data_IF_295754941280
#
_entry.id   IF_295754941280
#
_cell.length_a   1.000
_cell.length_b   1.000
_cell.length_c   1.000
_cell.angle_alpha   90.00
_cell.angle_beta   90.00
_cell.angle_gamma   90.00
#
_symmetry.space_group_name_H-M   'P 1'
#
loop_
_entity.id
_entity.type
_entity.pdbx_description
1 polymer ?
#
# COMPACT_ATOMS: atom_id res chain seq x y z
N UNK A 1 16.03 11.71 -13.22
CA UNK A 1 14.89 12.20 -12.12
C UNK A 1 15.27 12.55 -11.34
N UNK A 2 15.45 13.02 -10.36
CA UNK A 2 15.07 12.89 -8.94
C UNK A 2 13.74 12.84 -8.18
N UNK A 3 14.03 12.42 -6.91
CA UNK A 3 11.95 12.50 -6.57
C UNK A 3 11.92 14.04 -6.40
N UNK A 4 12.38 14.93 -6.51
CA UNK A 4 12.07 16.25 -6.42
C UNK A 4 11.48 16.80 -8.28
N UNK A 5 12.54 16.33 -9.17
CA UNK A 5 11.26 16.43 -10.45
C UNK A 5 10.03 15.29 -10.46
N UNK A 6 9.80 14.56 -9.64
CA UNK A 6 8.81 13.94 -9.95
C UNK A 6 7.74 14.60 -9.14
N UNK A 7 7.96 15.56 -8.04
CA UNK A 7 6.73 16.27 -7.58
C UNK A 7 6.46 17.41 -8.90
N UNK A 8 7.03 18.09 -9.68
CA UNK A 8 6.60 18.77 -10.83
C UNK A 8 6.08 18.67 -11.74
N UNK A 9 6.68 17.18 -12.35
CA UNK A 9 6.21 16.18 -13.12
C UNK A 9 4.78 15.64 -12.61
N UNK A 10 4.47 15.02 -11.31
CA UNK A 10 3.15 14.45 -10.98
C UNK A 10 2.18 15.36 -10.87
N UNK A 11 2.60 17.14 -10.82
CA UNK A 11 1.46 17.84 -10.31
C UNK A 11 1.10 18.63 -12.04
N UNK A 12 1.68 18.70 -13.13
CA UNK A 12 1.24 19.06 -14.35
C UNK A 12 0.68 17.82 -14.87
N UNK A 13 1.09 16.58 -14.76
CA UNK A 13 -0.05 15.18 -14.99
C UNK A 13 -1.51 15.66 -14.08
N UNK A 14 -1.24 15.68 -12.66
CA UNK A 14 -2.86 16.07 -12.14
C UNK A 14 -3.45 17.21 -12.85
N UNK A 15 -2.79 17.98 -13.02
CA UNK A 15 -3.55 18.98 -13.51
C UNK A 15 -3.75 18.78 -15.25
N UNK A 16 -3.57 17.88 -15.81
CA UNK A 16 -4.15 17.64 -17.25
C UNK A 16 -5.21 16.85 -17.36
N UNK A 17 -4.61 15.54 -16.11
CA UNK A 17 -6.04 14.80 -15.69
C UNK A 17 -6.83 15.12 -15.37
N UNK A 18 -7.24 16.61 -14.13
CA UNK A 18 -8.17 17.61 -14.03
C UNK A 18 -9.10 18.55 -15.38
N UNK A 19 -8.33 18.90 -16.20
CA UNK A 19 -8.26 19.72 -17.27
C UNK A 19 -9.50 18.58 -18.53
N UNK A 20 -8.61 17.70 -18.71
CA UNK A 20 -9.40 16.43 -19.85
C UNK A 20 -11.08 16.54 -18.87
N UNK A 21 -11.85 16.81 -20.13
CA UNK A 21 -13.60 16.77 -20.04
C UNK A 21 -13.68 15.56 -19.56
N UNK A 22 -14.07 15.33 -18.26
CA UNK A 22 -15.29 14.37 -18.24
C UNK A 22 -15.59 14.21 -19.02
N UNK A 23 -16.01 12.90 -20.10
CA UNK A 23 -16.81 13.16 -21.16
C UNK A 23 -18.29 13.07 -20.47
N UNK A 24 -18.81 14.17 -20.96
CA UNK A 24 -20.13 14.55 -19.92
C UNK A 24 -21.23 13.37 -20.44
N UNK A 25 -21.66 12.35 -19.95
CA UNK A 25 -22.47 11.40 -20.57
C UNK A 25 -24.09 12.09 -20.87
N UNK A 26 -24.36 11.99 -22.20
CA UNK A 26 -25.24 12.87 -22.79
C UNK A 26 -26.34 13.66 -21.94
N UNK A 27 -26.87 14.97 -22.08
CA UNK A 27 -28.10 15.74 -21.46
C UNK A 27 -29.40 14.74 -22.41
N UNK A 28 -29.88 13.94 -21.62
CA UNK A 28 -30.98 13.15 -22.01
C UNK A 28 -31.83 14.40 -21.54
N UNK A 29 -32.53 14.90 -22.38
CA UNK A 29 -33.95 15.46 -22.20
C UNK A 29 -34.93 14.99 -21.38
N UNK A 30 -35.31 15.39 -20.01
CA UNK A 30 -35.91 15.20 -19.21
C UNK A 30 -37.93 15.64 -19.82
N UNK A 31 -38.36 14.96 -21.00
CA UNK A 31 -39.61 15.18 -21.33
C UNK A 31 -40.59 14.21 -19.96
N UNK A 32 -41.43 14.98 -19.52
CA UNK A 32 -42.33 14.31 -18.43
C UNK A 32 -43.02 13.35 -19.04
N UNK A 33 -43.33 12.21 -18.83
CA UNK A 33 -44.39 11.03 -19.18
C UNK A 33 -45.23 10.45 -18.03
N UNK A 34 -45.77 9.80 -17.80
CA UNK A 34 -47.30 10.15 -17.11
C UNK A 34 -46.80 9.36 -15.93
N UNK A 35 -47.17 9.53 -14.83
CA UNK A 35 -47.60 8.57 -13.88
C UNK A 35 -48.47 7.30 -13.91
N UNK A 36 -47.62 5.46 -14.05
CA UNK A 36 -48.47 4.72 -14.01
C UNK A 36 -49.33 3.80 -13.09
N UNK A 37 -50.88 4.04 -14.46
CA UNK A 37 -51.92 4.14 -12.92
C UNK A 37 -51.92 2.81 -12.47
N UNK A 38 -50.92 1.68 -12.69
CA UNK A 38 -50.91 0.83 -11.44
C UNK A 38 -49.81 0.63 -10.80
N UNK A 39 -49.64 1.51 -10.05
CA UNK A 39 -48.44 1.30 -9.38
C UNK A 39 -49.28 1.50 -7.65
N UNK A 40 -50.12 1.10 -7.80
CA UNK A 40 -51.37 0.62 -6.31
C UNK A 40 -50.51 -0.68 -5.85
N UNK A 41 -49.71 0.32 -4.26
CA UNK A 41 -49.18 -0.63 -3.32
C UNK A 41 -50.05 -1.25 -2.09
N UNK A 42 -50.82 -2.30 -2.48
CA UNK A 42 -52.06 -2.56 -1.07
C UNK A 42 -51.22 -2.27 0.27
N UNK A 43 -50.06 -2.80 0.47
CA UNK A 43 -49.42 -2.48 1.86
C UNK A 43 -49.61 -1.19 2.48
N UNK A 44 -49.83 0.10 2.40
CA UNK A 44 -49.85 1.00 2.51
C UNK A 44 -51.02 1.77 2.96
N UNK A 45 -52.35 0.75 2.88
CA UNK A 45 -53.92 0.64 3.61
C UNK A 45 -53.90 -0.11 4.61
N UNK A 46 -52.99 -0.68 5.48
CA UNK A 46 -53.01 -1.15 6.34
C UNK A 46 -52.86 -1.03 7.48
N UNK A 47 -53.75 -0.54 8.55
CA UNK A 47 -53.86 -0.06 9.72
C UNK A 47 -53.54 -0.54 11.10
N UNK A 48 -52.54 -1.55 10.83
CA UNK A 48 -52.26 -2.92 12.12
C UNK A 48 -51.10 -2.73 11.87
N UNK A 49 -50.08 -2.46 10.72
CA UNK A 49 -48.72 -2.44 10.23
C UNK A 49 -48.28 -1.79 11.50
N UNK A 50 -46.87 -2.28 11.95
CA UNK A 50 -46.14 -1.75 12.88
C UNK A 50 -45.60 0.06 12.24
N UNK A 51 -45.31 1.11 12.93
CA UNK A 51 -44.66 2.14 12.08
C UNK A 51 -43.74 1.95 12.34
N UNK A 52 -43.20 1.00 11.39
CA UNK A 52 -41.64 1.70 11.36
C UNK A 52 -41.55 2.84 10.50
N UNK A 53 -40.25 3.09 11.80
CA UNK A 53 -40.32 4.97 11.14
C UNK A 53 -39.57 5.01 9.95
N UNK A 54 -39.93 6.51 9.38
CA UNK A 54 -39.86 6.94 8.12
C UNK A 54 -38.06 6.41 7.51
N UNK A 55 -37.88 5.58 6.85
CA UNK A 55 -36.61 5.66 6.58
C UNK A 55 -36.11 7.10 6.16
N UNK A 56 -35.68 7.52 6.72
CA UNK A 56 -34.33 8.95 6.08
C UNK A 56 -34.13 8.41 4.98
N UNK A 57 -34.10 8.89 3.76
CA UNK A 57 -33.26 8.93 2.81
C UNK A 57 -31.87 9.19 2.99
N UNK A 58 -30.98 8.59 3.95
CA UNK A 58 -29.83 7.80 3.62
C UNK A 58 -29.56 7.88 2.21
N UNK A 59 -29.07 8.73 1.64
CA UNK A 59 -28.34 8.54 0.27
C UNK A 59 -27.22 7.40 0.13
N UNK A 60 -27.98 6.06 -0.05
CA UNK A 60 -27.05 4.86 -1.01
C UNK A 60 -25.76 6.03 -1.36
N UNK A 61 -25.00 5.85 -0.59
CA UNK A 61 -23.12 6.43 -1.21
C UNK A 61 -22.65 5.38 -1.91
N UNK A 62 -22.71 4.71 -2.84
CA UNK A 62 -21.96 4.30 -3.52
C UNK A 62 -20.39 3.99 -3.17
N UNK A 63 -19.70 2.80 -2.89
CA UNK A 63 -18.37 2.75 -2.14
C UNK A 63 -17.99 3.75 -3.24
N UNK A 64 -17.66 4.57 -2.75
CA UNK A 64 -16.55 5.75 -3.20
C UNK A 64 -15.02 5.31 -3.33
N UNK A 65 -14.33 4.06 -4.47
CA UNK A 65 -12.87 4.09 -4.51
C UNK A 65 -12.36 5.36 -4.02
N UNK A 66 -11.58 4.87 -2.81
CA UNK A 66 -10.76 5.53 -2.04
C UNK A 66 -9.85 6.19 -2.37
N UNK A 67 -9.12 5.65 -3.65
CA UNK A 67 -8.21 6.12 -4.67
C UNK A 67 -8.44 7.88 -5.11
N UNK A 68 -7.02 8.23 -5.38
CA UNK A 68 -6.94 9.74 -6.18
C UNK A 68 -7.98 10.82 -5.88
N UNK A 69 -8.28 10.78 -5.01
CA UNK A 69 -9.19 12.66 -4.88
C UNK A 69 -8.13 14.14 -3.97
N UNK A 70 -7.13 13.43 -4.04
CA UNK A 70 -6.05 14.54 -3.70
C UNK A 70 -4.93 14.45 -4.33
N UNK A 71 -4.13 15.35 -4.39
CA UNK A 71 -3.32 16.25 -4.82
C UNK A 71 -2.03 15.05 -4.37
N UNK A 72 -2.19 14.82 -2.93
CA UNK A 72 -0.86 13.68 -2.56
C UNK A 72 -1.13 12.56 -2.65
N UNK A 73 -2.48 12.21 -2.97
CA UNK A 73 -2.53 11.14 -3.36
C UNK A 73 -1.84 10.24 -4.68
N UNK A 74 -2.29 11.62 -6.00
CA UNK A 74 -1.66 11.39 -6.99
C UNK A 74 -0.07 11.33 -7.31
N UNK A 75 0.51 12.30 -6.40
CA UNK A 75 1.61 12.34 -6.05
C UNK A 75 2.03 10.94 -5.61
N UNK A 76 1.96 10.45 -4.65
CA UNK A 76 2.24 9.14 -3.92
C UNK A 76 1.97 7.65 -4.85
N UNK A 77 0.76 7.49 -5.28
CA UNK A 77 0.75 6.82 -6.43
C UNK A 77 2.16 7.03 -8.02
N UNK A 78 2.09 8.54 -8.18
CA UNK A 78 3.24 8.80 -9.26
C UNK A 78 4.31 8.21 -8.76
N UNK A 79 5.27 8.38 -7.35
CA UNK A 79 6.50 8.45 -7.21
C UNK A 79 6.41 6.60 -6.83
N UNK A 80 5.15 6.02 -6.23
CA UNK A 80 5.75 4.68 -6.12
C UNK A 80 6.02 3.98 -7.44
N UNK A 81 5.03 4.09 -8.77
CA UNK A 81 4.78 3.77 -9.77
C UNK A 81 6.31 4.17 -10.76
N UNK A 82 6.51 5.06 -10.45
CA UNK A 82 8.28 5.50 -11.10
C UNK A 82 9.27 5.02 -10.29
N UNK A 83 9.19 4.48 -9.20
CA UNK A 83 10.34 3.88 -8.55
C UNK A 83 10.36 2.53 -8.84
N UNK A 84 8.91 2.20 -8.61
CA UNK A 84 8.98 0.34 -9.32
C UNK A 84 9.47 -0.21 -10.82
N UNK A 85 8.75 1.39 -11.34
CA UNK A 85 9.69 1.04 -13.20
C UNK A 85 10.83 1.41 -13.17
N UNK A 86 11.77 2.15 -12.21
CA UNK A 86 13.48 1.47 -12.54
C UNK A 86 13.28 0.45 -11.83
N UNK A 87 13.31 -0.12 -10.79
CA UNK A 87 13.39 -1.74 -10.48
C UNK A 87 13.41 -2.36 -11.40
N UNK A 88 12.31 -1.89 -12.05
CA UNK A 88 11.96 -3.43 -13.24
C UNK A 88 13.16 -2.86 -14.24
N UNK A 89 13.69 -1.75 -14.80
CA UNK A 89 14.59 -1.28 -15.95
C UNK A 89 15.57 -1.89 -15.45
N UNK A 90 15.79 -1.67 -13.89
CA UNK A 90 17.38 -2.55 -13.17
C UNK A 90 17.32 -3.92 -13.40
N UNK A 91 16.08 -3.96 -13.49
CA UNK A 91 16.11 -6.08 -13.30
C UNK A 91 16.65 -6.59 -14.89
N UNK A 92 15.71 -5.60 -16.03
CA UNK A 92 16.33 -5.44 -17.22
C UNK A 92 17.62 -5.32 -17.83
N UNK A 93 18.11 -4.74 -17.48
CA UNK A 93 19.83 -4.31 -17.94
C UNK A 93 20.87 -5.37 -17.68
N UNK A 94 21.35 -6.19 -18.24
CA UNK A 94 22.49 -6.98 -18.45
C UNK A 94 23.52 -6.62 -17.73
N UNK A 95 23.82 -5.28 -17.27
CA UNK A 95 25.11 -4.69 -16.81
C UNK A 95 24.61 -5.37 -15.22
N UNK A 96 23.72 -5.04 -14.94
CA UNK A 96 23.34 -5.46 -13.37
C UNK A 96 23.25 -6.26 -13.27
N UNK A 97 22.70 -7.50 -14.22
CA UNK A 97 22.61 -8.78 -13.80
C UNK A 97 23.65 -9.24 -13.52
N UNK A 98 24.40 -9.14 -14.11
CA UNK A 98 26.20 -9.67 -14.02
C UNK A 98 26.84 -8.83 -13.08
N UNK A 99 26.78 -7.58 -12.68
CA UNK A 99 27.07 -6.93 -11.41
C UNK A 99 26.65 -7.69 -10.09
N UNK A 100 25.34 -7.68 -10.24
CA UNK A 100 24.19 -8.77 -9.21
C UNK A 100 24.72 -9.90 -9.05
N UNK A 101 25.24 -10.52 -9.88
CA UNK A 101 25.52 -12.00 -10.38
C UNK A 101 24.06 -12.77 -10.33
N UNK A 102 23.01 -12.24 -10.61
CA UNK A 102 21.72 -12.26 -10.50
C UNK A 102 21.31 -12.46 -11.92
N UNK A 103 20.58 -13.71 -12.29
CA UNK A 103 19.81 -14.50 -13.78
C UNK A 103 18.13 -13.02 -13.71
N UNK A 104 18.20 -12.76 -15.01
CA UNK A 104 17.04 -12.13 -15.40
C UNK A 104 15.98 -12.75 -14.76
N UNK A 105 15.52 -13.87 -14.39
CA UNK A 105 14.37 -14.37 -13.92
C UNK A 105 14.62 -14.38 -12.26
N UNK A 106 15.53 -14.55 -11.70
CA UNK A 106 15.39 -14.33 -10.43
C UNK A 106 15.40 -12.98 -10.14
N UNK A 107 15.90 -11.76 -11.08
CA UNK A 107 16.00 -10.37 -10.74
C UNK A 107 14.27 -10.30 -11.05
N UNK A 108 14.25 -10.57 -11.72
CA UNK A 108 12.29 -9.97 -12.17
C UNK A 108 11.86 -10.58 -11.28
N UNK A 109 11.85 -12.14 -11.01
CA UNK A 109 11.32 -12.32 -9.55
C UNK A 109 11.37 -11.56 -8.21
N UNK A 110 12.88 -11.67 -7.62
CA UNK A 110 12.71 -10.49 -6.71
C UNK A 110 12.15 -9.21 -6.94
N UNK A 111 12.52 -8.26 -7.72
CA UNK A 111 12.09 -7.29 -8.20
C UNK A 111 10.40 -7.24 -7.53
N UNK A 112 9.46 -8.33 -8.92
CA UNK A 112 8.36 -8.23 -8.75
C UNK A 112 7.94 -9.07 -6.86
N UNK A 113 8.52 -9.58 -6.26
CA UNK A 113 8.15 -9.30 -4.90
C UNK A 113 8.06 -8.24 -4.10
N UNK A 114 9.00 -7.11 -3.93
CA UNK A 114 9.47 -5.81 -3.66
C UNK A 114 7.87 -5.30 -4.11
N UNK A 115 7.91 -4.93 -5.37
CA UNK A 115 6.49 -4.16 -5.86
C UNK A 115 5.29 -4.77 -5.17
N UNK A 116 5.07 -6.16 -5.10
CA UNK A 116 3.84 -6.86 -4.02
C UNK A 116 3.85 -6.27 -3.10
N UNK A 117 5.48 -6.45 -2.21
CA UNK A 117 5.27 -6.28 -0.93
C UNK A 117 4.86 -4.77 -0.23
N UNK A 118 5.51 -3.89 -1.40
CA UNK A 118 5.63 -1.65 -1.34
C UNK A 118 3.39 -1.96 -1.17
N UNK A 119 2.81 -2.64 -2.39
CA UNK A 119 1.50 -2.14 -2.33
C UNK A 119 1.20 -3.13 -1.02
N UNK A 120 1.25 -4.12 -0.79
CA UNK A 120 0.47 -4.90 0.20
C UNK A 120 0.94 -3.96 1.81
N UNK A 121 1.71 -3.77 1.68
CA UNK A 121 2.12 -2.53 3.18
C UNK A 121 1.80 -1.08 2.69
N UNK A 122 0.83 -0.98 1.66
CA UNK A 122 0.52 0.51 1.57
C UNK A 122 1.16 1.67 1.50
N UNK A 123 2.62 1.32 1.43
CA UNK A 123 3.69 2.73 1.12
C UNK A 123 2.94 3.92 0.56
N UNK A 124 2.14 3.75 -1.36
CA UNK A 124 2.09 4.70 -0.97
C UNK A 124 0.52 5.57 -0.54
N UNK A 125 -0.30 4.89 0.52
CA UNK A 125 -1.07 5.48 1.35
C UNK A 125 -0.30 6.05 2.64
N UNK A 126 1.02 5.53 3.18
CA UNK A 126 1.72 6.13 4.04
C UNK A 126 2.68 7.52 3.19
N UNK A 127 2.86 7.42 2.09
CA UNK A 127 3.79 8.86 1.64
C UNK A 127 2.13 9.61 1.28
N UNK A 128 1.34 9.58 0.61
CA UNK A 128 0.04 10.57 0.60
C UNK A 128 -0.30 10.71 2.12
N UNK A 129 -0.07 10.03 3.35
CA UNK A 129 -0.60 10.65 4.43
C UNK A 129 0.00 11.61 5.23
N UNK A 130 1.59 11.36 5.00
CA UNK A 130 2.97 12.42 5.42
C UNK A 130 2.85 13.56 4.30
N UNK A 131 2.91 13.25 3.06
CA UNK A 131 2.35 14.39 2.61
C UNK A 131 1.08 15.68 3.07
N UNK A 132 0.56 14.86 2.73
CA UNK A 132 -1.11 15.44 3.83
C UNK A 132 -0.57 16.31 4.80
N UNK A 133 -0.21 15.69 6.04
CA UNK A 133 0.33 15.91 7.35
C UNK A 133 1.28 17.07 6.89
N UNK A 134 2.22 16.94 5.85
CA UNK A 134 3.10 18.24 6.21
C UNK A 134 2.43 19.19 5.29
N UNK A 135 1.38 19.44 4.69
CA UNK A 135 0.55 20.59 3.83
C UNK A 135 -0.44 21.28 4.76
N UNK A 136 -0.77 20.60 6.11
CA UNK A 136 -1.23 21.36 6.91
C UNK A 136 -0.98 22.41 8.06
N UNK A 137 0.75 22.05 8.18
CA UNK A 137 1.29 22.52 9.13
C UNK A 137 1.94 23.97 8.81
N UNK A 138 2.00 24.08 7.25
CA UNK A 138 3.02 24.94 6.57
C UNK A 138 2.23 25.93 6.07
N UNK A 139 2.73 27.39 7.10
CA UNK A 139 2.38 28.62 6.88
C UNK A 139 3.81 29.09 6.56
N UNK A 140 4.54 28.22 5.66
CA UNK A 140 5.42 28.81 4.52
C UNK A 140 5.42 28.56 3.23
N UNK A 141 6.64 29.02 2.77
CA UNK A 141 6.94 28.85 1.36
C UNK A 141 6.49 27.86 0.55
N UNK A 142 6.03 27.90 -0.75
CA UNK A 142 5.27 26.42 -1.01
C UNK A 142 6.56 25.40 -1.54
N UNK A 143 7.90 26.23 -2.17
CA UNK A 143 8.55 25.77 -2.42
C UNK A 143 9.28 24.81 -1.49
N UNK A 144 9.25 25.13 -0.38
CA UNK A 144 9.73 24.18 1.08
C UNK A 144 8.80 23.09 0.93
N UNK A 145 8.01 22.97 0.71
CA UNK A 145 6.70 21.96 1.43
C UNK A 145 6.59 20.95 -0.09
N UNK A 146 6.90 21.28 -1.07
CA UNK A 146 7.50 20.46 -2.19
C UNK A 146 8.54 19.27 -1.73
N UNK A 147 9.95 20.14 -1.42
CA UNK A 147 11.07 19.83 -0.79
C UNK A 147 11.28 18.40 0.28
N UNK A 148 10.01 19.23 1.30
CA UNK A 148 9.64 18.45 2.73
C UNK A 148 8.85 17.30 1.73
N UNK A 149 7.98 16.89 1.39
CA UNK A 149 7.07 15.80 0.12
C UNK A 149 8.12 15.04 -0.46
N UNK A 150 9.06 15.48 -1.01
CA UNK A 150 10.14 14.73 -1.99
C UNK A 150 11.00 13.62 -0.78
N UNK A 151 11.09 14.59 0.23
CA UNK A 151 12.13 14.11 1.64
C UNK A 151 11.35 13.02 2.13
N UNK A 152 9.83 13.31 2.46
CA UNK A 152 9.47 12.00 2.79
C UNK A 152 9.07 11.08 2.13
N UNK A 153 8.85 11.05 1.10
CA UNK A 153 8.61 10.33 0.00
C UNK A 153 9.49 9.20 -0.15
N UNK A 154 11.27 9.66 -0.15
CA UNK A 154 12.48 8.69 -0.16
C UNK A 154 12.85 8.62 0.79
N UNK A 155 12.16 8.90 2.15
CA UNK A 155 12.25 8.09 3.67
C UNK A 155 11.65 7.29 4.02
N UNK A 156 10.00 6.76 3.54
CA UNK A 156 9.46 6.28 3.51
C UNK A 156 10.13 5.08 2.38
N UNK A 157 10.23 5.27 1.21
CA UNK A 157 10.64 4.14 0.19
C UNK A 157 12.07 3.40 0.84
N UNK A 158 12.89 4.42 1.20
CA UNK A 158 14.47 4.00 2.04
C UNK A 158 13.73 2.95 3.37
N UNK A 159 12.73 3.57 3.94
CA UNK A 159 12.62 2.73 5.06
C UNK A 159 12.26 1.23 4.62
N UNK A 160 11.52 1.47 3.52
CA UNK A 160 10.78 0.12 3.58
C UNK A 160 11.94 -0.98 2.88
N UNK A 161 12.86 -0.34 2.24
CA UNK A 161 13.95 -1.13 1.60
C UNK A 161 15.06 -1.60 2.71
N UNK A 162 15.38 -0.35 3.46
CA UNK A 162 15.78 -1.09 4.59
C UNK A 162 15.49 -2.18 5.77
N UNK A 163 14.51 -2.26 5.54
CA UNK A 163 13.35 -3.10 6.95
C UNK A 163 12.49 -4.14 5.93
N UNK A 164 12.22 -3.76 5.03
CA UNK A 164 11.22 -4.72 4.74
C UNK A 164 9.89 -4.69 5.37
N UNK A 165 9.65 -3.52 5.68
CA UNK A 165 7.98 -3.52 6.40
C UNK A 165 8.20 -3.61 8.09
N UNK A 166 9.56 -4.28 8.65
CA UNK A 166 9.83 -4.59 10.09
C UNK A 166 10.63 -3.73 10.86
N UNK A 167 10.61 -2.05 10.17
CA UNK A 167 11.21 -1.13 11.32
C UNK A 167 11.06 -1.44 12.46
N UNK A 168 12.23 -1.22 13.17
CA UNK A 168 12.68 -1.65 14.86
C UNK A 168 11.75 0.19 15.57
N UNK A 169 11.83 1.37 14.80
CA UNK A 169 11.21 2.42 15.30
C UNK A 169 9.61 2.59 15.16
N UNK A 170 9.34 1.72 14.27
CA UNK A 170 8.04 1.51 14.56
C UNK A 170 6.95 0.49 14.50
N UNK A 171 7.74 -0.99 14.89
CA UNK A 171 7.09 -1.74 14.82
C UNK A 171 7.24 -2.63 16.22
N UNK A 172 7.05 -2.50 17.23
CA UNK A 172 7.44 -3.46 18.77
C UNK A 172 8.06 -4.89 18.20
N UNK A 173 8.78 -5.32 19.11
CA UNK A 173 9.42 -6.36 19.05
C UNK A 173 8.98 -7.95 18.18
N UNK A 174 8.04 -8.28 19.27
CA UNK A 174 6.59 -9.06 19.01
C UNK A 174 6.09 -9.29 17.86
N UNK A 175 5.94 -8.29 16.78
CA UNK A 175 5.91 -8.08 15.52
C UNK A 175 7.03 -8.38 14.59
N UNK A 176 8.20 -7.98 14.81
CA UNK A 176 9.44 -9.05 14.68
C UNK A 176 10.28 -9.59 14.60
N UNK A 177 9.08 -10.91 15.82
CA UNK A 177 9.78 -12.26 15.89
C UNK A 177 9.34 -13.23 15.11
N UNK A 178 9.86 -14.04 14.55
CA UNK A 178 9.88 -14.82 13.40
C UNK A 178 10.31 -16.26 14.38
N UNK A 179 9.40 -17.61 13.87
CA UNK A 179 10.31 -18.99 14.34
C UNK A 179 11.60 -18.97 12.99
N UNK A 180 12.78 -19.85 13.85
CA UNK A 180 14.07 -20.23 12.94
C UNK A 180 13.93 -21.27 13.27
N UNK A 181 14.71 -21.91 12.27
CA UNK A 181 15.26 -23.30 11.94
C UNK A 181 15.60 -23.56 13.32
N UNK A 182 15.38 -24.72 13.73
CA UNK A 182 15.66 -25.60 15.07
C UNK A 182 14.47 -24.90 15.91
N UNK A 183 13.64 -24.30 16.13
CA UNK A 183 12.49 -24.30 17.17
C UNK A 183 12.60 -23.15 18.02
N UNK A 184 13.27 -22.23 17.67
CA UNK A 184 14.14 -20.85 18.62
C UNK A 184 13.37 -19.75 17.65
N UNK A 185 12.55 -18.81 18.45
CA UNK A 185 12.27 -17.73 18.28
C UNK A 185 13.30 -16.68 17.84
N UNK A 186 13.44 -15.55 16.77
CA UNK A 186 14.13 -14.57 16.72
C UNK A 186 13.72 -13.62 16.47
N UNK A 187 14.07 -12.39 17.08
CA UNK A 187 13.35 -11.17 17.00
C UNK A 187 14.71 -10.09 15.78
N UNK A 188 13.72 -10.46 14.82
CA UNK A 188 14.82 -9.36 13.59
C UNK A 188 14.94 -7.79 13.91
N UNK A 189 16.23 -7.44 13.16
CA UNK A 189 16.52 -6.02 13.39
C UNK A 189 16.49 -5.43 15.08
N UNK A 190 17.19 -6.21 15.90
CA UNK A 190 17.26 -5.88 17.22
C UNK A 190 18.27 -4.87 17.63
N UNK A 191 17.90 -3.83 18.01
CA UNK A 191 18.25 -2.40 17.98
C UNK A 191 19.54 -2.80 19.18
N UNK A 192 20.89 -2.13 18.78
CA UNK A 192 21.74 -1.85 19.83
C UNK A 192 21.55 -1.47 21.17
N UNK A 193 22.13 -2.04 22.07
CA UNK A 193 21.88 -1.91 23.66
C UNK A 193 22.47 -0.33 23.75
N UNK A 194 21.34 0.59 24.47
CA UNK A 194 21.48 1.92 24.58
C UNK A 194 22.81 2.00 25.66
N UNK A 195 24.34 2.46 24.60
CA UNK A 195 25.21 3.03 25.33
C UNK A 195 24.90 3.55 27.25
N UNK A 196 25.79 3.41 27.88
CA UNK A 196 25.63 4.01 29.32
C UNK A 196 26.92 4.49 29.51
N UNK A 197 26.72 6.06 29.95
CA UNK A 197 28.11 6.41 30.02
C UNK A 197 28.98 6.46 28.66
N UNK A 198 30.52 6.06 29.11
CA UNK A 198 31.55 5.95 28.08
C UNK A 198 31.10 5.12 27.01
N UNK A 199 31.38 5.36 25.42
CA UNK A 199 31.42 4.05 24.67
C UNK A 199 32.52 3.08 24.97
N UNK A 200 32.66 2.28 25.39
CA UNK A 200 34.03 1.26 25.18
C UNK A 200 34.25 0.47 23.90
N UNK A 201 34.54 1.25 23.17
CA UNK A 201 35.40 0.83 21.85
C UNK A 201 35.69 -0.38 22.28
N UNK A 202 35.38 -1.63 21.49
CA UNK A 202 35.79 -2.73 21.93
C UNK A 202 37.42 -3.40 20.79
N UNK A 203 38.44 -3.75 20.82
CA UNK A 203 39.21 -4.19 20.41
C UNK A 203 38.71 -4.76 18.98
N UNK A 204 38.18 -5.56 18.77
CA UNK A 204 37.23 -6.55 18.21
C UNK A 204 35.70 -5.62 16.98
N UNK A 205 36.21 -5.47 15.91
CA UNK A 205 34.88 -4.70 15.28
C UNK A 205 33.44 -5.52 15.63
N UNK A 206 32.52 -5.21 16.11
CA UNK A 206 31.08 -5.34 16.06
C UNK A 206 30.69 -6.13 14.87
N UNK A 207 30.31 -7.17 14.56
CA UNK A 207 29.70 -7.93 13.37
C UNK A 207 28.37 -7.51 13.19
N UNK A 208 27.87 -6.34 13.40
CA UNK A 208 26.38 -5.55 13.46
C UNK A 208 25.92 -5.34 11.77
N UNK A 209 26.97 -5.46 10.57
CA UNK A 209 26.51 -5.74 9.02
C UNK A 209 26.22 -7.01 9.22
N UNK A 210 26.96 -8.11 9.41
CA UNK A 210 26.45 -9.40 9.31
C UNK A 210 24.99 -9.84 9.54
N UNK A 211 25.37 -9.22 11.42
CA UNK A 211 23.60 -9.47 11.90
C UNK A 211 22.77 -8.77 11.17
N UNK A 212 22.70 -7.95 10.29
CA UNK A 212 21.91 -6.75 10.19
C UNK A 212 21.55 -7.83 8.79
N UNK A 213 22.70 -8.16 7.72
CA UNK A 213 22.59 -9.14 6.48
C UNK A 213 21.63 -10.32 6.58
N UNK A 214 21.88 -10.88 7.62
CA UNK A 214 20.89 -12.03 8.20
C UNK A 214 19.61 -11.86 8.42
N UNK A 215 18.94 -11.02 8.87
CA UNK A 215 18.19 -9.91 9.56
C UNK A 215 17.23 -9.83 8.26
N UNK A 216 17.79 -9.36 7.49
CA UNK A 216 17.25 -8.60 5.92
C UNK A 216 16.79 -9.86 4.94
N UNK A 217 17.99 -10.84 5.12
CA UNK A 217 17.53 -12.39 4.30
C UNK A 217 16.49 -12.57 4.96
N UNK A 218 16.45 -12.53 6.01
CA UNK A 218 15.06 -13.68 6.81
C UNK A 218 13.69 -12.61 6.45
N UNK A 219 13.75 -10.77 6.66
CA UNK A 219 12.96 -10.26 6.49
C UNK A 219 12.36 -10.04 5.18
N UNK A 220 12.83 -10.36 3.75
CA UNK A 220 12.85 -10.53 3.18
C UNK A 220 11.81 -12.20 2.68
N UNK A 221 12.49 -13.16 3.10
CA UNK A 221 11.63 -14.10 3.31
C UNK A 221 10.27 -14.23 3.91
N UNK A 222 10.31 -13.43 5.01
CA UNK A 222 8.93 -13.50 5.37
C UNK A 222 8.05 -12.35 4.94
N UNK A 223 8.66 -11.47 4.05
CA UNK A 223 7.98 -10.38 3.28
C UNK A 223 7.26 -11.39 1.73
N UNK A 224 8.13 -12.24 1.08
CA UNK A 224 7.66 -13.05 0.27
C UNK A 224 6.47 -13.81 0.98
N UNK A 225 6.87 -14.70 1.22
CA UNK A 225 6.12 -15.67 2.55
C UNK A 225 4.50 -15.26 2.78
N UNK A 226 4.36 -13.75 3.11
CA UNK A 226 3.50 -12.78 3.33
C UNK A 226 2.60 -12.45 2.16
N UNK A 227 3.46 -12.17 1.09
CA UNK A 227 2.50 -11.46 0.01
C UNK A 227 2.30 -13.22 -1.09
N UNK A 228 3.02 -14.28 -0.58
CA UNK A 228 1.91 -15.83 -1.21
C UNK A 228 0.36 -15.22 -0.83
N UNK A 229 -0.24 -14.80 -0.07
CA UNK A 229 -1.45 -14.97 0.20
C UNK A 229 -2.31 -13.17 0.10
N UNK A 230 -1.38 -12.55 -0.62
CA UNK A 230 -1.95 -11.04 -1.06
C UNK A 230 -2.45 -11.51 -2.65
N UNK A 231 -3.61 -11.16 -3.01
CA UNK A 231 -4.39 -11.53 -4.50
C UNK A 231 -4.28 -10.21 -5.25
N UNK A 232 -3.37 -8.93 -4.83
CA UNK A 232 -3.46 -7.65 -5.36
C UNK A 232 -4.38 -6.76 -4.79
N UNK A 233 -5.19 -7.32 -4.16
CA UNK A 233 -6.38 -6.43 -3.06
C UNK A 233 -6.79 -6.52 -2.08
N UNK A 234 -6.95 -7.81 -1.95
CA UNK A 234 -7.02 -8.42 -0.48
C UNK A 234 -5.87 -9.70 -0.12
N UNK A 235 -6.22 -9.86 1.49
CA UNK A 235 -5.19 -11.12 2.06
C UNK A 235 -6.15 -12.05 1.95
N UNK A 236 -6.01 -12.74 1.13
CA UNK A 236 -6.21 -14.63 0.90
C UNK A 236 -6.53 -14.95 2.13
N UNK A 237 -7.90 -15.15 2.53
CA UNK A 237 -8.30 -16.18 3.89
C UNK A 237 -8.42 -17.45 3.95
N UNK A 238 -6.88 -18.30 4.11
CA UNK A 238 -6.77 -19.56 4.15
C UNK A 238 -8.04 -20.44 4.48
N UNK A 239 -8.66 -19.59 5.60
CA UNK A 239 -10.32 -20.38 6.38
C UNK A 239 -11.02 -20.55 5.49
N UNK A 240 -11.54 -19.19 4.77
CA UNK A 240 -12.62 -19.12 3.81
C UNK A 240 -12.60 -19.79 2.19
N UNK A 241 -10.98 -20.33 1.90
CA UNK A 241 -10.91 -21.07 0.86
C UNK A 241 -11.40 -22.52 1.36
N UNK A 242 -10.69 -23.03 2.35
CA UNK A 242 -10.96 -24.06 3.00
C UNK A 242 -12.13 -24.56 3.50
N UNK A 243 -13.20 -23.54 3.73
CA UNK A 243 -14.73 -23.78 3.56
C UNK A 243 -15.31 -23.82 2.23
N UNK A 244 -15.15 -23.03 1.40
CA UNK A 244 -15.37 -23.22 -0.21
C UNK A 244 -15.31 -24.44 -0.80
N UNK A 245 -14.07 -24.72 -0.56
CA UNK A 245 -13.60 -26.09 -0.89
C UNK A 245 -14.56 -26.96 -0.37
N UNK A 246 -14.89 -27.34 0.96
CA UNK A 246 -15.72 -28.14 1.16
C UNK A 246 -16.97 -28.24 0.76
N UNK A 247 -17.38 -26.84 0.64
CA UNK A 247 -19.01 -26.96 0.04
C UNK A 247 -18.71 -26.95 -1.50
N UNK A 248 -17.62 -26.92 -1.84
CA UNK A 248 -17.43 -27.47 -3.75
C UNK A 248 -17.42 -29.12 -3.75
N UNK A 249 -16.99 -29.73 -2.93
CA UNK A 249 -16.81 -31.31 -2.78
C UNK A 249 -18.05 -31.96 -2.40
N UNK A 250 -19.25 -31.68 -1.34
CA UNK A 250 -20.32 -31.75 -0.93
C UNK A 250 -20.98 -31.61 -2.24
N UNK A 251 -20.92 -30.51 -2.72
CA UNK A 251 -21.55 -30.17 -4.56
C UNK A 251 -21.38 -31.59 -6.03
N UNK A 252 -20.20 -32.00 -5.65
CA UNK A 252 -19.12 -32.50 -6.77
C UNK A 252 -20.09 -34.20 -6.19
N UNK A 253 -20.10 -34.21 -5.08
CA UNK A 253 -20.23 -35.76 -4.07
C UNK A 253 -21.99 -36.22 -4.17
N UNK A 254 -22.86 -35.01 -4.61
CA UNK A 254 -24.25 -35.49 -5.15
C UNK A 254 -24.22 -35.10 -6.83
#
# INVERSE_FOLDING_TARGET
ADIFDMHDEARQLFRASADTPQETEAEADSTELPIDPLSFNPDELNPFAPKTALSDTEEAQSPKDPGYQDEAGFFANYVESRWISRLRGLAEDPSAQQYFMLPERDFTALVSELATGARRLGIGQQIAKSCREAGLYADTRRDSIEWQQAGMAASIINSFVDWLGLNPRVLPEKERTFPSAGGKTVVLFTPPAPVKGFPKISEQRTLYTEAWYADWLKALYELVMGNLRYDGQKNINIEENSALKALINRFSAA
#
